data_IF_675795704315
#
_entry.id   IF_675795704315
#
_cell.length_a   1.000
_cell.length_b   1.000
_cell.length_c   1.000
_cell.angle_alpha   90.00
_cell.angle_beta   90.00
_cell.angle_gamma   90.00
#
_symmetry.space_group_name_H-M   'P 1'
#
loop_
_entity.id
_entity.type
_entity.pdbx_description
1 polymer ?
#
# COMPACT_ATOMS: atom_id res chain seq x y z
N UNK A 1 6.44 -22.65 7.83
CA UNK A 1 6.36 -21.57 7.64
C UNK A 1 5.88 -21.37 5.87
N UNK A 2 4.19 -20.88 6.19
CA UNK A 2 3.27 -20.71 4.90
C UNK A 2 4.17 -19.60 4.25
N UNK A 3 4.17 -19.36 3.07
CA UNK A 3 4.87 -18.06 2.34
C UNK A 3 3.29 -17.11 2.54
N UNK A 4 4.00 -16.06 2.66
CA UNK A 4 2.50 -15.24 2.60
C UNK A 4 2.93 -14.23 1.24
N UNK A 5 2.08 -14.20 0.07
CA UNK A 5 2.07 -14.11 -1.22
C UNK A 5 1.34 -12.93 -1.67
N UNK A 6 1.51 -11.89 -1.38
CA UNK A 6 0.77 -10.65 -2.02
C UNK A 6 0.85 -10.12 -3.37
N UNK A 7 -0.70 -10.72 -4.23
CA UNK A 7 -0.45 -9.96 -5.67
C UNK A 7 -1.11 -8.78 -5.73
N UNK A 8 -0.07 -8.29 -6.78
CA UNK A 8 -0.16 -6.76 -7.09
C UNK A 8 -1.06 -6.23 -7.89
N UNK A 9 -1.76 -5.06 -8.10
CA UNK A 9 -2.44 -5.16 -9.14
C UNK A 9 -2.60 -4.00 -10.32
N UNK A 10 -0.81 -3.82 -10.34
CA UNK A 10 -0.58 -2.87 -11.20
C UNK A 10 -1.16 -2.90 -12.47
N UNK A 11 -2.42 -2.96 -13.39
CA UNK A 11 -2.97 -3.31 -14.18
C UNK A 11 -3.10 -4.91 -14.93
N UNK A 12 -2.93 -5.53 -13.61
CA UNK A 12 -2.85 -6.97 -13.64
C UNK A 12 -4.41 -7.73 -13.46
N UNK A 13 -4.87 -8.36 -13.95
CA UNK A 13 -6.19 -8.91 -13.93
C UNK A 13 -5.95 -9.83 -12.44
N UNK A 14 -7.34 -9.47 -11.49
CA UNK A 14 -7.33 -10.47 -10.28
C UNK A 14 -7.45 -11.92 -10.76
N UNK A 15 -6.87 -12.79 -10.07
CA UNK A 15 -7.15 -14.31 -9.62
C UNK A 15 -8.51 -14.76 -9.94
N UNK A 16 -9.03 -15.87 -11.01
CA UNK A 16 -10.16 -16.19 -11.92
C UNK A 16 -10.77 -16.47 -10.37
N UNK A 17 -11.86 -16.41 -10.24
CA UNK A 17 -12.72 -15.84 -9.25
C UNK A 17 -13.14 -15.26 -7.91
N UNK A 18 -12.15 -14.26 -8.15
CA UNK A 18 -11.86 -13.01 -7.31
C UNK A 18 -12.68 -12.19 -8.00
N UNK A 19 -13.88 -11.73 -7.06
CA UNK A 19 -14.83 -9.82 -7.90
C UNK A 19 -14.29 -9.05 -6.71
N UNK A 20 -13.02 -8.23 -7.23
CA UNK A 20 -13.09 -7.12 -6.52
C UNK A 20 -14.26 -6.44 -6.61
N UNK A 21 -14.97 -5.40 -5.40
CA UNK A 21 -15.68 -4.59 -5.28
C UNK A 21 -14.76 -3.06 -6.37
N UNK A 22 -15.76 -2.36 -6.41
CA UNK A 22 -15.51 -0.80 -7.68
C UNK A 22 -14.84 -0.13 -6.34
N UNK A 23 -15.28 0.12 -5.42
CA UNK A 23 -15.21 0.64 -3.95
C UNK A 23 -14.55 0.31 -2.88
N UNK A 24 -13.87 0.72 -1.35
CA UNK A 24 -13.45 -0.20 -0.69
C UNK A 24 -14.64 0.39 -0.07
N UNK A 25 -15.54 -1.16 0.98
CA UNK A 25 -16.78 -1.38 1.57
C UNK A 25 -16.58 -0.49 2.75
N UNK A 26 -17.88 0.19 3.38
CA UNK A 26 -17.66 1.04 4.86
C UNK A 26 -16.91 0.34 5.62
N UNK A 27 -16.63 -1.12 6.07
CA UNK A 27 -16.16 -1.80 6.70
C UNK A 27 -14.45 -2.03 6.63
N UNK A 28 -14.37 -1.30 5.75
CA UNK A 28 -12.68 -1.14 5.34
C UNK A 28 -11.85 -0.29 6.28
N UNK A 29 -10.99 -1.03 6.85
CA UNK A 29 -10.11 -0.25 8.15
C UNK A 29 -9.26 0.43 7.92
N UNK A 30 -9.07 1.42 8.50
CA UNK A 30 -8.25 2.63 7.61
C UNK A 30 -6.59 1.58 8.56
N UNK A 31 -5.83 2.11 7.38
CA UNK A 31 -4.14 1.40 7.15
C UNK A 31 -3.19 2.69 8.16
N UNK A 32 -3.07 3.73 6.94
CA UNK A 32 -2.48 4.99 7.29
C UNK A 32 -2.88 6.10 6.07
N UNK A 33 -2.26 6.98 6.58
CA UNK A 33 -2.34 8.13 5.47
C UNK A 33 -0.98 8.73 5.69
N UNK A 34 -0.33 8.57 4.61
CA UNK A 34 1.27 9.31 4.38
C UNK A 34 1.03 10.08 3.40
N UNK A 35 2.04 11.30 3.92
CA UNK A 35 2.48 12.08 2.49
C UNK A 35 3.77 11.77 1.59
N UNK A 36 3.66 11.31 0.31
CA UNK A 36 4.92 10.86 -0.50
C UNK A 36 5.33 12.24 -0.90
N UNK A 37 6.98 12.23 -1.42
CA UNK A 37 7.65 13.28 -1.30
C UNK A 37 7.22 13.27 -2.89
N UNK A 38 7.15 14.66 -3.62
CA UNK A 38 6.83 15.05 -4.95
C UNK A 38 8.15 15.34 -5.35
N UNK A 39 8.28 13.67 -6.57
CA UNK A 39 9.60 13.87 -7.51
C UNK A 39 9.16 14.61 -8.63
N UNK A 40 8.07 14.87 -9.42
CA UNK A 40 7.65 15.99 -9.57
C UNK A 40 6.79 16.94 -9.48
N UNK A 41 7.92 18.17 -9.48
CA UNK A 41 7.06 19.85 -9.29
C UNK A 41 5.82 19.77 -10.10
N UNK A 42 5.05 20.17 -9.05
CA UNK A 42 3.63 20.22 -8.82
C UNK A 42 2.67 18.81 -8.94
N UNK A 43 3.47 18.28 -8.33
CA UNK A 43 2.45 16.95 -7.47
C UNK A 43 2.72 16.04 -6.17
N UNK A 44 1.85 16.78 -5.36
CA UNK A 44 1.76 16.21 -4.51
C UNK A 44 0.84 14.67 -4.10
N UNK A 45 1.83 13.81 -3.68
CA UNK A 45 1.01 12.58 -3.76
C UNK A 45 0.54 12.08 -2.56
N UNK A 46 -0.52 12.30 -1.96
CA UNK A 46 -1.22 11.76 -0.45
C UNK A 46 -1.68 10.50 -0.69
N UNK A 47 -1.15 9.34 -0.17
CA UNK A 47 -1.72 7.86 0.04
C UNK A 47 -2.24 7.56 0.69
N UNK A 48 -3.66 7.41 0.77
CA UNK A 48 -4.57 6.82 2.14
C UNK A 48 -5.03 5.17 1.84
N UNK A 49 -4.50 4.42 2.47
CA UNK A 49 -4.10 3.00 2.61
C UNK A 49 -5.49 2.21 3.84
N UNK A 50 -6.46 1.90 2.72
CA UNK A 50 -6.70 1.15 3.62
C UNK A 50 -7.14 -0.55 3.53
N UNK A 51 -7.63 -1.58 4.17
CA UNK A 51 -8.28 -3.15 4.49
C UNK A 51 -8.97 -3.41 4.48
N UNK A 52 -9.60 -4.47 3.63
CA UNK A 52 -11.04 -4.52 3.23
C UNK A 52 -10.54 -6.48 3.15
N UNK A 53 -11.78 -7.16 3.46
CA UNK A 53 -11.89 -8.59 2.75
C UNK A 53 -12.69 -8.33 1.81
N UNK A 54 -12.56 -9.51 0.71
CA UNK A 54 -13.73 -9.94 -0.48
C UNK A 54 -15.05 -10.20 0.78
N UNK A 55 -16.28 -10.58 -0.40
CA UNK A 55 -17.10 -10.68 0.26
C UNK A 55 -17.10 -12.01 0.47
N UNK A 56 -16.16 -13.03 -0.13
CA UNK A 56 -16.26 -14.34 0.84
C UNK A 56 -14.97 -14.78 1.68
N UNK A 57 -14.80 -13.57 1.95
CA UNK A 57 -13.49 -13.43 3.62
C UNK A 57 -12.42 -14.36 3.15
N UNK A 58 -11.90 -14.82 1.98
CA UNK A 58 -11.27 -15.63 1.44
C UNK A 58 -9.92 -14.69 1.01
N UNK A 59 -9.85 -13.39 0.77
CA UNK A 59 -8.50 -12.51 0.73
C UNK A 59 -9.00 -11.01 0.92
N UNK A 60 -7.76 -10.70 1.53
CA UNK A 60 -7.59 -9.14 1.80
C UNK A 60 -6.93 -8.61 0.91
N UNK A 61 -7.95 -7.50 0.79
CA UNK A 61 -8.25 -6.27 -0.58
C UNK A 61 -7.05 -5.30 0.03
N UNK A 62 -5.80 -4.56 -0.14
CA UNK A 62 -5.41 -3.64 -0.16
C UNK A 62 -5.81 -2.64 -0.86
N UNK A 63 -6.34 -1.33 -0.07
CA UNK A 63 -6.82 -0.20 -1.48
C UNK A 63 -6.05 0.80 -1.28
N UNK A 64 -5.32 1.54 -2.28
CA UNK A 64 -4.62 2.41 -2.63
C UNK A 64 -6.43 3.51 -2.69
N UNK A 65 -5.74 4.65 -1.82
CA UNK A 65 -6.70 5.96 -1.98
C UNK A 65 -5.79 7.30 -2.36
N UNK A 66 -6.09 7.98 -3.46
CA UNK A 66 -5.50 9.21 -3.83
C UNK A 66 -6.47 10.29 -4.21
N UNK A 67 -6.12 11.63 -3.63
CA UNK A 67 -7.16 12.87 -3.94
C UNK A 67 -7.26 13.28 -5.64
N UNK A 68 -7.70 12.93 -6.35
CA UNK A 68 -8.36 13.42 -8.10
C UNK A 68 -8.71 14.66 -7.52
N UNK A 69 -7.47 15.65 -7.68
CA UNK A 69 -7.77 17.05 -7.57
C UNK A 69 -8.02 17.83 -9.65
N UNK A 70 -7.95 17.03 -10.21
CA UNK A 70 -7.96 17.79 -12.11
C UNK A 70 -9.96 17.57 -11.99
N UNK A 71 -10.10 16.23 -12.16
CA UNK A 71 -11.78 16.03 -12.68
C UNK A 71 -12.88 15.95 -11.73
N UNK A 72 -12.85 15.04 -10.70
CA UNK A 72 -13.72 14.63 -9.51
C UNK A 72 -13.85 15.64 -8.48
N UNK A 73 -12.28 16.07 -8.05
CA UNK A 73 -12.16 16.68 -6.35
C UNK A 73 -12.86 15.89 -5.29
N UNK A 74 -12.32 14.90 -5.34
CA UNK A 74 -12.66 13.83 -4.57
C UNK A 74 -11.98 12.81 -4.26
N UNK A 75 -11.65 12.16 -3.32
CA UNK A 75 -10.52 10.68 -2.66
C UNK A 75 -10.97 9.55 -3.89
N UNK A 76 -10.53 9.22 -5.04
CA UNK A 76 -10.33 7.96 -5.68
C UNK A 76 -9.69 6.77 -5.29
N UNK A 77 -10.48 5.74 -5.07
CA UNK A 77 -9.38 4.68 -4.69
C UNK A 77 -9.60 3.09 -5.21
N UNK A 78 -9.04 2.42 -5.36
CA UNK A 78 -8.44 1.46 -6.25
C UNK A 78 -8.16 0.41 -5.50
N UNK A 79 -8.20 -0.71 -5.97
CA UNK A 79 -7.53 -1.57 -5.31
C UNK A 79 -5.98 -2.22 -6.05
N UNK A 80 -5.38 -2.35 -4.47
CA UNK A 80 -3.63 -2.06 -4.77
C UNK A 80 -3.22 -3.38 -4.70
N UNK A 81 -3.18 -4.23 -3.81
CA UNK A 81 -2.69 -5.42 -3.35
C UNK A 81 -3.90 -6.71 -3.06
N UNK A 82 -3.77 -7.86 -3.29
CA UNK A 82 -4.89 -8.94 -2.59
C UNK A 82 -3.62 -9.74 -1.73
N UNK A 83 -4.26 -10.40 -0.64
CA UNK A 83 -3.09 -11.15 -0.16
C UNK A 83 -4.20 -12.28 0.20
N UNK A 84 -4.00 -13.95 0.54
CA UNK A 84 -5.18 -14.89 0.49
C UNK A 84 -5.52 -14.85 2.22
N UNK A 85 -6.09 -14.73 2.93
CA UNK A 85 -6.28 -13.91 4.38
C UNK A 85 -5.55 -15.26 5.07
N UNK A 86 -5.55 -16.59 4.97
CA UNK A 86 -5.46 -17.83 5.88
C UNK A 86 -5.19 -17.49 7.12
N UNK A 87 -4.42 -18.01 7.96
CA UNK A 87 -4.18 -17.39 9.60
C UNK A 87 -3.80 -15.82 9.83
N UNK A 88 -3.85 -14.84 8.70
CA UNK A 88 -2.94 -14.10 8.74
C UNK A 88 -4.19 -12.99 9.37
N UNK A 89 -3.88 -12.18 10.73
CA UNK A 89 -4.29 -10.97 11.00
C UNK A 89 -4.10 -9.76 10.32
N UNK A 90 -5.11 -8.69 10.59
CA UNK A 90 -5.38 -7.52 9.85
C UNK A 90 -3.82 -6.76 9.76
N UNK A 91 -3.79 -6.30 10.84
CA UNK A 91 -2.28 -5.81 10.91
C UNK A 91 -1.15 -6.69 10.37
N UNK A 92 -0.70 -7.08 10.51
CA UNK A 92 -0.04 -8.22 9.23
C UNK A 92 0.00 -8.45 7.68
N UNK A 93 -1.61 -8.47 7.62
CA UNK A 93 -2.15 -8.54 6.02
C UNK A 93 -1.76 -7.20 5.75
N UNK A 94 -1.83 -6.22 6.31
CA UNK A 94 -1.11 -4.46 5.97
C UNK A 94 0.32 -4.58 5.74
N UNK A 95 0.86 -5.02 6.96
CA UNK A 95 2.42 -5.02 6.84
C UNK A 95 3.11 -4.88 5.29
N UNK A 96 2.44 -6.64 4.95
CA UNK A 96 3.32 -7.79 3.79
C UNK A 96 2.94 -7.06 2.81
N UNK A 97 1.40 -6.54 2.70
CA UNK A 97 0.90 -5.78 1.51
C UNK A 97 1.29 -4.35 1.18
N UNK A 98 1.56 -3.65 2.10
CA UNK A 98 2.05 -2.17 2.04
C UNK A 98 3.84 -2.74 1.46
N UNK A 99 4.38 -3.03 2.31
CA UNK A 99 5.97 -3.77 1.96
C UNK A 99 6.31 -4.36 0.09
N UNK A 100 5.07 -5.34 0.02
CA UNK A 100 5.12 -5.57 -1.46
C UNK A 100 5.03 -5.06 -1.85
N UNK A 101 4.24 -3.68 -2.30
CA UNK A 101 3.66 -2.94 -2.55
C UNK A 101 4.60 -1.71 -3.27
N UNK A 102 5.02 -1.52 -2.16
CA UNK A 102 6.14 -0.73 -2.66
C UNK A 102 7.66 -1.05 -3.29
N UNK A 103 8.09 -2.15 -2.52
CA UNK A 103 8.88 -2.86 -3.35
C UNK A 103 8.51 -2.86 -4.65
N UNK A 104 7.52 -3.01 -4.81
CA UNK A 104 7.03 -3.43 -6.51
C UNK A 104 6.96 -1.63 -7.25
N UNK A 105 6.46 -0.72 -6.71
CA UNK A 105 6.74 0.22 -7.57
C UNK A 105 7.95 1.15 -7.21
N UNK A 106 8.94 0.47 -6.21
CA UNK A 106 10.45 1.15 -6.53
C UNK A 106 10.83 0.32 -7.43
N UNK A 107 10.56 -0.78 -7.64
CA UNK A 107 11.17 -2.08 -8.77
C UNK A 107 11.01 -1.24 -10.52
N UNK A 108 9.88 -0.69 -9.92
CA UNK A 108 8.90 0.38 -11.59
C UNK A 108 9.71 1.30 -11.64
N UNK A 109 10.36 1.97 -10.91
CA UNK A 109 10.38 3.49 -10.84
C UNK A 109 9.41 4.42 -10.61
N UNK A 110 8.35 4.18 -9.98
CA UNK A 110 7.11 4.91 -9.65
C UNK A 110 7.30 5.62 -7.81
N UNK A 111 8.31 4.82 -7.48
CA UNK A 111 8.22 5.35 -5.75
C UNK A 111 9.90 5.04 -5.47
N UNK A 112 10.45 6.08 -6.01
CA UNK A 112 12.03 5.83 -5.93
C UNK A 112 12.52 6.45 -4.16
N UNK A 113 11.95 6.91 -3.98
CA UNK A 113 12.32 7.38 -2.20
C UNK A 113 10.95 7.03 -1.34
N UNK A 114 11.46 6.80 0.15
CA UNK A 114 10.38 6.70 1.18
C UNK A 114 9.22 7.85 1.46
N UNK A 115 8.15 7.74 1.57
CA UNK A 115 7.20 8.91 2.41
C UNK A 115 7.93 9.96 3.10
N UNK A 116 7.66 11.04 3.19
CA UNK A 116 8.43 12.32 3.48
C UNK A 116 7.18 12.56 5.25
N UNK A 117 6.09 11.91 5.51
CA UNK A 117 5.40 12.15 6.53
C UNK A 117 4.68 11.32 6.68
N UNK A 118 4.27 10.63 7.97
CA UNK A 118 3.04 9.95 8.26
C UNK A 118 2.01 11.03 8.85
N UNK A 119 0.65 11.53 8.07
CA UNK A 119 -0.61 11.97 8.04
C UNK A 119 -1.22 11.70 9.29
N UNK A 120 -1.54 10.08 9.07
CA UNK A 120 -2.32 9.69 10.28
C UNK A 120 -1.94 7.93 9.94
N UNK A 121 -2.32 7.84 11.15
CA UNK A 121 -1.95 6.10 11.84
C UNK A 121 -2.99 5.27 11.52
N UNK A 122 -3.25 4.26 11.58
CA UNK A 122 -4.59 3.22 12.07
C UNK A 122 -4.28 2.17 12.73
N UNK A 123 -4.67 0.70 11.30
CA UNK A 123 -4.01 -0.59 11.72
C UNK A 123 -2.21 -0.53 11.98
N UNK A 124 -1.98 0.14 11.07
CA UNK A 124 0.05 0.28 11.45
C UNK A 124 0.20 1.47 11.84
N UNK A 125 0.66 1.77 12.85
CA UNK A 125 1.63 2.72 13.80
C UNK A 125 2.68 3.20 12.94
N UNK A 126 3.23 4.45 13.46
CA UNK A 126 4.42 5.55 12.65
C UNK A 126 5.71 4.05 12.64
N UNK A 127 5.79 3.69 13.71
CA UNK A 127 6.77 3.14 13.79
C UNK A 127 6.54 1.86 12.84
N UNK A 128 6.22 1.08 12.58
CA UNK A 128 5.92 -0.10 11.75
C UNK A 128 5.82 0.72 10.39
N UNK A 129 5.42 1.53 9.75
CA UNK A 129 5.49 2.00 8.48
C UNK A 129 7.15 2.39 8.63
N UNK A 130 7.39 3.23 9.54
CA UNK A 130 8.70 3.74 9.27
C UNK A 130 10.00 2.20 9.40
N UNK A 131 9.37 1.08 9.66
CA UNK A 131 10.38 -0.09 9.86
C UNK A 131 10.17 -0.98 8.30
N UNK A 132 8.83 -0.89 7.76
CA UNK A 132 8.64 -1.21 6.04
C UNK A 132 9.15 -0.60 5.33
N UNK A 133 9.31 1.01 5.51
CA UNK A 133 9.85 1.54 4.29
C UNK A 133 11.77 1.58 4.74
N UNK A 134 12.04 1.63 5.82
CA UNK A 134 14.10 0.84 5.98
C UNK A 134 14.01 -0.47 5.09
N UNK A 135 12.89 -1.40 5.19
CA UNK A 135 13.27 -2.50 4.51
C UNK A 135 13.41 -2.08 3.02
N UNK A 136 12.21 -1.32 2.06
CA UNK A 136 12.19 -1.08 1.31
C UNK A 136 13.28 -0.39 0.52
N UNK A 137 13.73 0.78 1.38
CA UNK A 137 14.32 1.77 0.79
C UNK A 137 15.92 1.46 1.82
N UNK A 138 16.73 0.41 1.81
CA UNK A 138 17.57 0.89 2.99
C UNK A 138 18.40 1.60 2.43
N UNK A 139 19.08 2.02 3.61
CA UNK A 139 19.97 3.15 3.79
C UNK A 139 21.37 2.59 3.25
N UNK A 140 21.45 3.07 1.60
CA UNK A 140 23.31 2.35 1.50
C UNK A 140 23.88 2.75 2.20
N UNK A 141 24.35 1.91 2.86
CA UNK A 141 25.53 1.81 3.91
C UNK A 141 26.87 3.00 3.80
N UNK A 142 26.90 3.91 4.12
CA UNK A 142 28.23 4.40 3.77
C UNK A 142 29.78 3.67 3.85
N UNK A 143 29.87 3.37 2.35
CA UNK A 143 31.33 2.65 1.44
C UNK A 143 31.08 3.49 0.60
N UNK A 144 31.65 4.98 0.32
CA UNK A 144 33.44 4.52 0.07
C UNK A 144 33.99 5.60 0.93
N UNK A 145 34.93 5.80 1.61
CA UNK A 145 35.79 6.18 1.98
C UNK A 145 36.82 5.36 1.01
N UNK A 146 37.44 5.87 -0.14
CA UNK A 146 39.02 5.95 -0.69
C UNK A 146 39.60 6.87 -0.97
#
# INVERSE_FOLDING_TARGET
MSRIDALLLFGEKPPRGIQLPEKPPRSARFVARLDMFSQFPCNERSDTYRLSKNRKRSYWILWLGYFDDNMEMKWVYMPYALLACGDTDAAAAARVMIEAAWLEEKRRGWLDTPFEAVIADGLLTVDELREIAARVWPKEGGASCS
#
